data_IF_012762469079
#
_entry.id   IF_012762469079
#
_cell.length_a   1.000
_cell.length_b   1.000
_cell.length_c   1.000
_cell.angle_alpha   90.00
_cell.angle_beta   90.00
_cell.angle_gamma   90.00
#
_symmetry.space_group_name_H-M   'P 1'
#
loop_
_entity.id
_entity.type
_entity.pdbx_description
1 polymer ?
#
# COMPACT_ATOMS: atom_id res chain seq x y z
N UNK A 1 -23.87 -6.00 -35.28
CA UNK A 1 -22.18 -5.55 -35.65
C UNK A 1 -22.17 -6.46 -34.74
N UNK A 2 -22.14 -7.11 -33.81
CA UNK A 2 -21.42 -7.89 -32.47
C UNK A 2 -21.00 -9.18 -32.82
N UNK A 3 -20.28 -9.44 -33.84
CA UNK A 3 -20.02 -11.03 -33.96
C UNK A 3 -18.33 -11.21 -34.65
N UNK A 4 -17.87 -9.81 -34.03
CA UNK A 4 -16.76 -10.26 -34.37
C UNK A 4 -15.81 -10.44 -33.18
N UNK A 5 -16.33 -11.58 -32.42
CA UNK A 5 -15.16 -11.94 -31.16
C UNK A 5 -14.15 -12.81 -31.40
N UNK A 6 -13.21 -12.22 -31.15
CA UNK A 6 -11.79 -13.06 -30.28
C UNK A 6 -12.05 -14.16 -29.56
N UNK A 7 -12.36 -15.22 -29.86
CA UNK A 7 -12.74 -16.09 -29.82
C UNK A 7 -12.08 -16.72 -27.95
N UNK A 8 -11.03 -15.98 -27.69
CA UNK A 8 -9.74 -16.08 -26.61
C UNK A 8 -10.58 -15.35 -25.38
N UNK A 9 -11.41 -14.88 -24.76
CA UNK A 9 -11.30 -13.89 -24.04
C UNK A 9 -12.62 -14.60 -22.76
N UNK A 10 -13.26 -15.22 -23.20
CA UNK A 10 -14.03 -16.20 -22.06
C UNK A 10 -13.50 -17.05 -21.07
N UNK A 11 -12.14 -17.43 -20.92
CA UNK A 11 -11.24 -18.16 -20.27
C UNK A 11 -10.70 -17.21 -19.36
N UNK A 12 -11.87 -17.46 -18.04
CA UNK A 12 -10.84 -17.06 -16.51
C UNK A 12 -10.70 -14.98 -16.70
N UNK A 13 -11.36 -14.78 -16.04
CA UNK A 13 -11.34 -13.41 -14.86
C UNK A 13 -10.62 -13.82 -13.73
N UNK A 14 -8.74 -14.00 -14.12
CA UNK A 14 -8.08 -14.40 -12.68
C UNK A 14 -7.52 -13.22 -12.45
N UNK A 15 -7.42 -12.98 -11.48
CA UNK A 15 -6.93 -12.33 -10.66
C UNK A 15 -5.40 -11.78 -11.47
N UNK A 16 -4.92 -11.01 -12.20
CA UNK A 16 -3.62 -11.27 -12.61
C UNK A 16 -2.54 -10.87 -12.17
N UNK A 17 -1.92 -11.81 -12.45
CA UNK A 17 -0.28 -12.72 -12.04
C UNK A 17 1.13 -11.72 -12.27
N UNK A 18 0.51 -11.46 -13.50
CA UNK A 18 1.88 -10.97 -14.25
C UNK A 18 1.91 -9.97 -15.22
N UNK A 19 2.80 -8.87 -15.25
CA UNK A 19 2.46 -7.84 -15.82
C UNK A 19 1.71 -7.77 -17.27
N UNK A 20 2.08 -8.98 -18.05
CA UNK A 20 1.31 -9.01 -19.27
C UNK A 20 -0.16 -9.00 -19.00
N UNK A 21 -0.50 -9.91 -18.13
CA UNK A 21 -2.32 -10.40 -17.88
C UNK A 21 -2.75 -8.75 -17.24
N UNK A 22 -1.67 -7.56 -16.82
CA UNK A 22 -2.13 -6.16 -15.96
C UNK A 22 -2.48 -5.61 -17.44
N UNK A 23 -1.69 -5.26 -18.15
CA UNK A 23 -1.35 -4.79 -19.41
C UNK A 23 -2.81 -5.37 -20.88
N UNK A 24 -2.85 -6.75 -20.85
CA UNK A 24 -4.47 -6.87 -21.24
C UNK A 24 -5.48 -6.37 -20.36
N UNK A 25 -5.61 -6.54 -19.62
CA UNK A 25 -7.08 -6.23 -18.83
C UNK A 25 -7.10 -4.36 -18.63
N UNK A 26 -6.04 -3.80 -18.61
CA UNK A 26 -5.92 -2.21 -18.85
C UNK A 26 -6.42 -1.93 -20.20
N UNK A 27 -6.10 -3.01 -21.53
CA UNK A 27 -6.32 -3.13 -22.88
C UNK A 27 -7.85 -2.95 -23.55
N UNK A 28 -8.31 -3.74 -22.62
CA UNK A 28 -9.42 -4.39 -22.63
C UNK A 28 -10.53 -3.27 -22.01
N UNK A 29 -10.35 -2.75 -20.53
CA UNK A 29 -10.83 -1.66 -20.04
C UNK A 29 -10.48 -0.58 -20.49
N UNK A 30 -9.64 -0.48 -21.08
CA UNK A 30 -9.78 1.34 -22.03
C UNK A 30 -10.70 1.11 -23.28
N UNK A 31 -10.55 0.24 -23.90
CA UNK A 31 -11.63 -0.12 -24.64
C UNK A 31 -13.19 -0.01 -24.36
N UNK A 32 -13.11 -0.67 -23.33
CA UNK A 32 -14.28 -0.87 -22.83
C UNK A 32 -15.12 1.26 -22.33
N UNK A 33 -13.62 1.32 -21.97
CA UNK A 33 -14.22 2.93 -21.02
C UNK A 33 -14.43 3.82 -22.00
N UNK A 34 -14.49 3.75 -23.29
CA UNK A 34 -14.76 4.73 -24.39
C UNK A 34 -16.19 4.74 -24.53
N UNK A 35 -16.52 3.69 -24.16
CA UNK A 35 -18.33 3.85 -24.06
C UNK A 35 -19.31 3.76 -22.85
N UNK A 36 -18.27 3.28 -21.97
CA UNK A 36 -19.29 3.31 -20.18
C UNK A 36 -18.17 3.37 -19.37
N UNK A 37 -17.82 5.15 -19.40
CA UNK A 37 -16.82 5.23 -18.62
C UNK A 37 -16.77 5.07 -17.27
N UNK A 38 -17.89 5.39 -16.73
CA UNK A 38 -18.57 5.60 -15.48
C UNK A 38 -18.77 4.18 -15.09
N UNK A 39 -19.34 2.49 -15.54
CA UNK A 39 -19.35 1.49 -15.26
C UNK A 39 -17.47 0.82 -14.88
N UNK A 40 -16.35 1.45 -15.46
CA UNK A 40 -15.33 1.18 -15.55
C UNK A 40 -14.90 2.10 -14.09
N UNK A 41 -14.97 3.04 -13.80
CA UNK A 41 -14.82 3.59 -12.80
C UNK A 41 -15.54 2.94 -11.46
N UNK A 42 -16.76 2.94 -11.33
CA UNK A 42 -17.43 2.31 -9.98
C UNK A 42 -17.16 0.77 -10.11
N UNK A 43 -16.79 -0.05 -10.93
CA UNK A 43 -16.01 -1.43 -11.09
C UNK A 43 -14.67 -1.07 -10.29
N UNK A 44 -13.99 -0.36 -10.98
CA UNK A 44 -12.42 -0.40 -10.45
C UNK A 44 -12.62 0.31 -9.13
N UNK A 45 -13.25 1.65 -8.54
CA UNK A 45 -13.73 2.01 -7.11
C UNK A 45 -14.36 0.64 -5.95
N UNK A 46 -14.83 0.03 -6.58
CA UNK A 46 -15.70 -1.17 -5.95
C UNK A 46 -14.84 -2.30 -5.71
N UNK A 47 -14.12 -2.72 -6.23
CA UNK A 47 -12.84 -3.71 -6.55
C UNK A 47 -11.75 -2.95 -5.50
N UNK A 48 -11.37 -1.72 -5.58
CA UNK A 48 -10.29 -1.33 -4.69
C UNK A 48 -10.61 -1.07 -3.06
N UNK A 49 -12.41 -0.54 -3.05
CA UNK A 49 -12.41 -0.36 -1.81
C UNK A 49 -12.81 -1.87 -0.82
N UNK A 50 -13.50 -2.63 -2.10
CA UNK A 50 -13.69 -4.36 -1.27
C UNK A 50 -12.49 -5.01 -0.74
N UNK A 51 -11.03 -4.72 -1.66
CA UNK A 51 -9.68 -5.06 -1.37
C UNK A 51 -9.10 -4.57 -0.13
N UNK A 52 -9.15 -3.14 0.00
CA UNK A 52 -8.53 -2.32 0.74
C UNK A 52 -9.28 -2.46 2.27
N UNK A 53 -10.79 -2.53 2.61
CA UNK A 53 -11.36 -2.79 3.79
C UNK A 53 -11.17 -4.03 4.52
N UNK A 54 -11.20 -5.07 3.48
CA UNK A 54 -10.85 -6.23 3.81
C UNK A 54 -9.22 -6.30 4.18
N UNK A 55 -8.14 -5.55 3.94
CA UNK A 55 -7.07 -5.23 4.48
C UNK A 55 -6.49 -6.75 3.25
N UNK A 56 -6.15 -6.81 2.28
CA UNK A 56 -5.96 -8.36 1.17
C UNK A 56 -4.72 -7.09 0.21
N UNK A 57 -3.66 -7.77 0.66
CA UNK A 57 -2.39 -7.00 0.17
C UNK A 57 -2.17 -7.50 -1.29
N UNK A 58 -1.36 -6.45 -1.86
CA UNK A 58 -1.32 -6.14 -3.67
C UNK A 58 -2.26 -4.82 -3.72
N UNK A 59 -2.72 -3.77 -3.51
CA UNK A 59 -3.12 -2.46 -3.41
C UNK A 59 -2.15 -1.54 -4.52
N UNK A 60 -0.63 -2.35 -4.76
CA UNK A 60 -0.01 -1.81 -5.77
C UNK A 60 -0.58 -2.13 -7.10
N UNK A 61 -0.94 -3.33 -7.27
CA UNK A 61 -1.54 -3.71 -8.78
C UNK A 61 -2.46 -2.98 -9.16
N UNK A 62 -3.56 -2.27 -8.31
CA UNK A 62 -4.81 -1.61 -8.86
C UNK A 62 -3.73 0.25 -8.85
N UNK A 63 -2.90 0.57 -7.67
CA UNK A 63 -3.04 1.93 -8.12
C UNK A 63 -2.03 2.06 -9.58
N UNK A 64 -0.73 0.89 -9.92
CA UNK A 64 -0.53 0.58 -11.35
C UNK A 64 -1.75 0.60 -12.62
N UNK A 65 -2.83 -0.28 -12.23
CA UNK A 65 -4.18 -0.14 -13.32
C UNK A 65 -4.64 1.11 -13.20
N UNK A 66 -4.63 1.91 -11.72
CA UNK A 66 -5.30 3.39 -11.93
C UNK A 66 -4.37 4.44 -13.06
N UNK A 67 -3.28 4.38 -13.20
CA UNK A 67 -2.14 4.86 -13.32
C UNK A 67 -1.95 4.53 -15.59
N UNK A 68 -2.84 3.46 -15.52
CA UNK A 68 -2.80 3.06 -16.91
C UNK A 68 -4.31 3.36 -17.32
N UNK A 69 -5.43 2.99 -16.84
CA UNK A 69 -6.49 3.49 -17.16
C UNK A 69 -6.96 5.05 -17.38
N UNK A 70 -6.65 5.56 -15.92
CA UNK A 70 -6.73 7.10 -15.76
C UNK A 70 -5.63 8.31 -16.37
N UNK A 71 -4.59 7.76 -16.18
CA UNK A 71 -3.35 8.84 -16.36
C UNK A 71 -2.88 8.79 -14.91
N UNK A 72 -1.78 9.89 -14.71
CA UNK A 72 -0.55 10.19 -13.41
C UNK A 72 -1.59 11.18 -12.49
N UNK A 73 -1.99 11.80 -12.50
CA UNK A 73 -2.69 12.68 -12.00
C UNK A 73 -4.04 12.44 -11.42
N UNK A 74 -4.80 12.55 -12.12
CA UNK A 74 -6.31 11.34 -12.02
C UNK A 74 -5.70 10.24 -11.44
N UNK A 75 -5.26 9.44 -11.69
CA UNK A 75 -5.31 8.18 -10.82
C UNK A 75 -4.64 8.38 -9.32
N UNK A 76 -3.92 8.91 -9.18
CA UNK A 76 -3.10 9.59 -8.00
C UNK A 76 -4.24 10.44 -6.96
N UNK A 77 -4.90 11.18 -7.64
CA UNK A 77 -5.73 11.95 -6.37
C UNK A 77 -7.09 10.59 -6.56
N UNK A 78 -7.65 9.44 -7.24
CA UNK A 78 -8.38 8.67 -7.23
C UNK A 78 -8.23 7.93 -6.21
N UNK A 79 -7.16 6.94 -6.89
CA UNK A 79 -5.99 5.88 -5.55
C UNK A 79 -6.11 6.50 -4.30
N UNK A 80 -5.50 7.76 -3.91
CA UNK A 80 -5.40 8.53 -2.21
C UNK A 80 -6.79 8.27 -1.89
N UNK A 81 -7.79 8.88 -2.61
CA UNK A 81 -9.02 8.98 -1.09
C UNK A 81 -9.52 7.74 -1.71
N UNK A 82 -9.39 6.61 -2.76
CA UNK A 82 -9.77 5.14 -2.16
C UNK A 82 -9.29 4.61 -1.11
N UNK A 83 -8.13 4.74 -1.24
CA UNK A 83 -7.10 4.01 -0.34
C UNK A 83 -7.90 4.71 1.65
N UNK A 84 -8.09 5.97 1.17
CA UNK A 84 -8.19 6.76 2.26
C UNK A 84 -9.84 5.92 2.87
N UNK A 85 -10.66 6.32 2.00
CA UNK A 85 -12.15 5.75 2.29
C UNK A 85 -11.94 4.07 2.87
N UNK A 86 -11.42 3.44 1.88
CA UNK A 86 -11.23 1.55 1.78
C UNK A 86 -10.21 1.90 3.13
N UNK A 87 -9.05 2.45 3.57
CA UNK A 87 -8.39 2.52 5.43
C UNK A 87 -9.23 2.45 6.21
N UNK A 88 -10.16 3.42 6.05
CA UNK A 88 -11.42 3.78 7.18
C UNK A 88 -12.34 2.98 7.13
N UNK A 89 -12.66 2.53 5.72
CA UNK A 89 -13.99 1.09 6.34
C UNK A 89 -13.09 0.06 7.27
N UNK A 90 -11.76 -0.53 6.81
CA UNK A 90 -11.35 -1.81 7.48
C UNK A 90 -11.06 -0.96 9.00
N UNK A 91 -10.70 0.17 9.02
CA UNK A 91 -10.56 0.69 10.68
C UNK A 91 -12.00 0.58 11.27
N UNK A 92 -13.02 0.60 10.83
CA UNK A 92 -14.16 0.43 10.91
C UNK A 92 -14.90 -0.82 11.25
N UNK A 93 -14.33 -1.60 10.64
CA UNK A 93 -14.72 -3.33 10.91
C UNK A 93 -14.12 -3.63 12.18
N UNK A 94 -12.49 -3.41 11.88
CA UNK A 94 -11.54 -3.67 12.92
C UNK A 94 -12.11 -2.98 14.24
N UNK A 95 -12.43 -1.37 14.77
CA UNK A 95 -13.34 -1.19 15.73
C UNK A 95 -14.50 -1.80 16.11
N UNK A 96 -15.55 -2.40 15.45
CA UNK A 96 -16.82 -3.40 15.01
C UNK A 96 -16.50 -4.48 16.31
N UNK A 97 -16.04 -5.30 15.06
CA UNK A 97 -15.80 -6.65 15.72
C UNK A 97 -13.50 -6.89 15.89
N UNK A 98 -12.74 -6.45 15.51
CA UNK A 98 -11.58 -6.69 16.31
C UNK A 98 -11.27 -6.05 17.52
N UNK A 99 -11.52 -5.05 17.98
CA UNK A 99 -11.26 -4.57 19.33
C UNK A 99 -11.45 -5.40 20.19
N UNK A 100 -12.72 -5.85 20.51
CA UNK A 100 -13.70 -6.70 21.29
C UNK A 100 -12.65 -7.74 21.83
N UNK A 101 -12.35 -8.76 20.52
CA UNK A 101 -11.56 -9.91 20.51
C UNK A 101 -10.21 -9.48 21.04
N UNK A 102 -9.43 -8.39 20.42
CA UNK A 102 -7.67 -7.88 20.68
C UNK A 102 -7.92 -7.26 22.09
N UNK A 103 -8.76 -6.92 22.62
CA UNK A 103 -8.82 -6.24 24.04
C UNK A 103 -9.17 -7.67 25.08
N UNK A 104 -10.06 -8.99 24.54
CA UNK A 104 -10.19 -10.08 25.48
C UNK A 104 -8.93 -10.70 25.36
N UNK A 105 -8.14 -10.95 24.78
CA UNK A 105 -6.71 -11.46 24.41
C UNK A 105 -5.50 -11.17 25.38
N UNK A 106 -5.62 -9.62 24.97
CA UNK A 106 -4.33 -9.17 25.53
C UNK A 106 -4.78 -7.92 25.99
N UNK A 107 -4.81 -7.97 27.04
CA UNK A 107 -5.77 -6.42 27.93
C UNK A 107 -4.72 -5.59 27.89
N UNK A 108 -3.42 -6.54 28.94
CA UNK A 108 -2.08 -5.62 29.10
C UNK A 108 -1.25 -4.74 28.19
N UNK A 109 -1.27 -5.51 27.22
CA UNK A 109 -0.62 -5.13 26.08
C UNK A 109 -1.38 -3.65 25.65
N UNK A 110 -2.53 -3.98 25.40
CA UNK A 110 -3.13 -3.44 24.65
C UNK A 110 -3.50 -1.91 25.27
N UNK A 111 -3.63 -2.00 26.87
CA UNK A 111 -4.07 -0.96 27.54
C UNK A 111 -2.45 0.25 27.93
N UNK A 112 -1.28 -0.50 27.32
CA UNK A 112 0.03 -0.01 27.95
C UNK A 112 0.22 0.70 26.50
N UNK A 113 -0.05 -0.05 25.22
CA UNK A 113 -0.20 0.81 24.04
C UNK A 113 -0.79 2.28 24.16
N UNK A 114 -2.36 2.26 24.25
CA UNK A 114 -2.98 3.04 24.27
C UNK A 114 -2.27 4.04 25.46
N UNK A 115 -2.03 3.63 26.29
CA UNK A 115 -1.06 4.98 27.47
C UNK A 115 -0.41 5.77 26.49
N UNK A 116 0.63 4.85 25.67
CA UNK A 116 1.84 5.82 24.95
C UNK A 116 0.93 6.84 24.44
N UNK A 117 0.01 5.87 23.23
CA UNK A 117 -0.80 6.70 22.30
C UNK A 117 -1.10 7.96 22.85
N UNK A 118 -2.03 7.99 24.18
CA UNK A 118 -2.38 9.19 24.73
C UNK A 118 -1.30 10.16 25.45
N UNK A 119 -0.72 9.60 25.71
CA UNK A 119 0.97 10.46 26.31
C UNK A 119 0.99 11.41 25.15
N UNK A 120 1.28 10.71 23.76
CA UNK A 120 1.71 11.48 22.62
C UNK A 120 0.77 12.06 21.40
N UNK A 121 -0.36 12.08 22.02
CA UNK A 121 -1.40 12.41 21.26
C UNK A 121 -1.30 13.71 20.52
N UNK A 122 -0.27 14.52 20.71
CA UNK A 122 0.21 16.04 19.98
C UNK A 122 0.94 15.71 19.17
N UNK A 123 1.74 14.06 18.90
CA UNK A 123 2.62 13.78 17.88
C UNK A 123 1.94 12.53 17.01
N UNK A 124 1.43 12.38 17.28
CA UNK A 124 0.50 11.05 16.98
C UNK A 124 0.05 10.84 15.52
N UNK A 125 -0.17 11.79 14.85
CA UNK A 125 -0.70 12.06 13.42
C UNK A 125 0.66 11.87 12.80
N UNK A 126 1.77 12.76 12.90
CA UNK A 126 3.21 12.65 12.51
C UNK A 126 3.79 11.21 13.13
N UNK A 127 3.92 10.45 14.03
CA UNK A 127 4.36 9.65 14.22
C UNK A 127 3.29 8.38 13.10
N UNK A 128 2.32 8.45 12.73
CA UNK A 128 1.69 7.89 12.05
C UNK A 128 2.02 8.45 10.28
N UNK A 129 2.11 9.61 10.21
CA UNK A 129 2.86 10.13 8.68
C UNK A 129 3.99 9.31 8.59
N UNK A 130 4.75 9.39 9.75
CA UNK A 130 6.38 8.49 9.58
C UNK A 130 6.28 7.07 9.16
N UNK A 131 5.28 6.87 10.22
CA UNK A 131 5.50 5.09 9.91
C UNK A 131 4.60 4.65 8.60
N UNK A 132 3.90 5.34 7.81
CA UNK A 132 3.53 5.26 6.13
C UNK A 132 4.72 5.47 5.17
N UNK A 133 5.33 6.40 5.58
CA UNK A 133 6.25 6.77 4.67
C UNK A 133 7.53 6.12 4.44
N UNK A 134 8.06 5.41 5.41
CA UNK A 134 8.66 4.56 5.89
C UNK A 134 8.33 3.09 6.06
N UNK A 135 8.45 2.54 5.35
CA UNK A 135 7.21 0.83 5.54
C UNK A 135 8.32 -0.15 6.31
N UNK A 136 8.17 0.26 7.39
CA UNK A 136 8.36 -0.29 8.69
C UNK A 136 7.42 -1.31 8.92
N UNK A 137 6.02 -0.61 9.02
CA UNK A 137 5.01 -1.37 9.47
C UNK A 137 4.12 -1.63 8.29
N UNK A 138 3.45 -2.78 8.09
CA UNK A 138 2.39 -3.32 7.07
C UNK A 138 1.21 -1.80 7.34
N UNK A 139 0.79 -1.76 5.67
CA UNK A 139 -0.36 -0.59 6.10
C UNK A 139 -1.96 -1.02 6.54
N UNK A 140 -1.86 -2.53 6.18
CA UNK A 140 -3.20 -3.30 6.34
C UNK A 140 -2.95 -3.39 8.80
N UNK A 141 -1.78 -3.65 8.90
CA UNK A 141 -1.66 -3.74 9.84
C UNK A 141 -1.79 -2.52 10.88
N UNK A 142 -1.71 -1.14 10.44
CA UNK A 142 -1.74 0.23 11.32
C UNK A 142 -3.24 0.55 10.80
N UNK A 143 -4.09 -0.12 10.00
CA UNK A 143 -5.20 -0.11 9.97
C UNK A 143 -6.43 -0.77 10.61
N UNK A 144 -6.01 -1.78 11.04
CA UNK A 144 -6.55 -2.54 11.88
C UNK A 144 -6.11 -2.65 12.77
N UNK A 145 -4.77 -1.98 13.79
CA UNK A 145 -4.72 -1.53 14.87
C UNK A 145 -5.01 -0.28 15.77
N UNK A 146 -5.10 0.69 14.49
CA UNK A 146 -5.51 2.17 15.20
C UNK A 146 -6.52 2.72 15.88
N UNK A 147 -7.50 1.22 15.40
CA UNK A 147 -9.33 1.90 16.53
C UNK A 147 -8.27 0.86 18.09
N UNK A 148 -7.77 -0.19 17.44
CA UNK A 148 -7.49 -0.74 18.89
C UNK A 148 -6.61 -0.35 19.82
N UNK A 149 -6.29 0.78 19.44
CA UNK A 149 -4.86 1.81 19.97
C UNK A 149 -5.82 3.29 20.38
N UNK A 150 -6.97 3.38 19.86
CA UNK A 150 -8.43 4.39 20.32
C UNK A 150 -7.39 5.78 19.33
N UNK A 151 -7.03 5.55 18.10
CA UNK A 151 -6.44 6.33 17.49
C UNK A 151 -7.52 7.00 17.16
N UNK A 152 -8.17 8.92 16.81
CA UNK A 152 -9.28 9.32 16.10
C UNK A 152 -8.96 8.82 14.73
N UNK A 153 -10.52 8.82 14.17
CA UNK A 153 -10.34 8.44 12.48
C UNK A 153 -10.09 9.54 12.31
N UNK A 154 -10.19 10.71 12.33
CA UNK A 154 -9.77 12.11 11.55
C UNK A 154 -8.03 12.05 11.49
N UNK A 155 -7.28 11.93 12.50
CA UNK A 155 -6.05 11.53 11.99
C UNK A 155 -5.35 10.98 12.03
N UNK A 156 -6.05 9.31 11.97
CA UNK A 156 -5.49 8.25 10.88
C UNK A 156 -6.24 8.46 9.41
N UNK A 157 -7.65 9.44 9.05
CA UNK A 157 -7.82 9.11 7.71
C UNK A 157 -6.88 10.77 6.76
N UNK A 158 -6.28 11.69 7.56
CA UNK A 158 -4.95 12.19 6.44
C UNK A 158 -3.88 11.58 6.95
N UNK A 159 -3.65 10.77 7.72
CA UNK A 159 -2.42 10.24 7.93
C UNK A 159 -2.15 9.24 6.83
N UNK A 160 -3.79 8.61 6.38
CA UNK A 160 -3.33 7.77 5.03
C UNK A 160 -2.87 8.59 3.63
N UNK A 161 -4.58 9.72 3.98
CA UNK A 161 -4.57 10.48 2.93
C UNK A 161 -3.15 10.66 2.08
N UNK A 162 -2.53 11.60 3.25
CA UNK A 162 -0.91 12.05 2.77
C UNK A 162 0.02 11.14 3.31
N UNK A 163 0.38 10.30 3.80
CA UNK A 163 1.52 9.62 4.16
C UNK A 163 1.49 7.82 3.25
N UNK A 164 0.52 8.29 1.73
CA UNK A 164 0.36 7.15 1.25
C UNK A 164 0.39 7.65 -0.31
N UNK A 165 0.62 9.08 -0.02
CA UNK A 165 0.67 10.25 -1.62
C UNK A 165 2.02 9.61 -2.16
N UNK A 166 3.09 9.59 -1.84
CA UNK A 166 4.23 9.26 -2.22
C UNK A 166 4.19 7.69 -2.78
N UNK A 167 3.88 6.53 -2.04
CA UNK A 167 3.60 5.56 -2.91
C UNK A 167 2.63 4.90 -3.96
N UNK A 168 1.86 5.97 -4.17
CA UNK A 168 0.72 6.28 -4.82
C UNK A 168 1.30 6.79 -5.77
N UNK A 169 1.83 7.48 -6.06
CA UNK A 169 2.21 8.45 -6.82
C UNK A 169 3.77 7.39 -7.67
N UNK A 170 4.55 7.20 -7.33
CA UNK A 170 5.54 5.85 -7.82
C UNK A 170 4.57 4.76 -8.20
N UNK A 171 3.38 3.94 -8.04
CA UNK A 171 2.58 3.11 -8.74
C UNK A 171 2.10 3.37 -10.17
N UNK A 172 0.93 4.92 -9.55
CA UNK A 172 0.55 5.36 -10.41
C UNK A 172 1.23 5.77 -11.97
N UNK A 173 2.42 6.53 -11.83
CA UNK A 173 3.23 6.95 -12.09
C UNK A 173 3.67 5.06 -13.19
N UNK A 174 4.21 4.46 -12.58
CA UNK A 174 5.05 3.14 -13.23
C UNK A 174 3.92 2.54 -14.45
N UNK A 175 2.36 2.61 -13.95
CA UNK A 175 1.16 2.25 -14.58
C UNK A 175 1.06 3.31 -16.10
N UNK A 176 1.24 4.52 -15.59
CA UNK A 176 1.20 5.40 -16.83
C UNK A 176 1.95 4.95 -18.10
N UNK A 177 3.47 4.50 -17.34
CA UNK A 177 4.76 4.75 -17.82
C UNK A 177 4.16 3.49 -18.61
N UNK A 178 3.92 2.29 -18.43
CA UNK A 178 3.60 0.95 -18.57
C UNK A 178 2.56 0.88 -20.00
N UNK A 179 1.69 2.03 -19.57
CA UNK A 179 0.89 1.70 -21.12
C UNK A 179 0.72 2.82 -22.16
N UNK A 180 2.12 3.10 -22.01
CA UNK A 180 2.54 3.84 -23.34
C UNK A 180 3.69 3.43 -24.04
N UNK A 181 4.04 1.99 -23.12
CA UNK A 181 4.98 1.13 -24.15
C UNK A 181 3.69 0.06 -24.69
N UNK A 182 3.45 0.30 -26.12
CA UNK A 182 2.58 -0.44 -26.85
C UNK A 182 3.64 -1.46 -27.47
N UNK A 183 4.86 -1.68 -27.45
CA UNK A 183 5.70 -3.07 -28.21
C UNK A 183 6.45 -3.53 -26.86
N UNK A 184 6.33 -4.85 -27.16
CA UNK A 184 7.44 -5.57 -26.15
C UNK A 184 8.77 -4.99 -26.15
N UNK A 185 9.23 -4.76 -27.50
CA UNK A 185 10.49 -4.33 -28.11
C UNK A 185 11.08 -3.18 -27.50
N UNK A 186 9.74 -2.23 -27.56
CA UNK A 186 10.16 -1.00 -26.41
C UNK A 186 10.42 -1.14 -24.84
N UNK A 187 9.72 -2.10 -24.19
CA UNK A 187 10.32 -2.66 -22.87
C UNK A 187 11.99 -2.66 -22.45
N UNK A 188 12.38 -3.80 -23.50
CA UNK A 188 13.95 -3.67 -23.68
C UNK A 188 14.57 -2.42 -24.01
N UNK A 189 13.91 -1.58 -24.31
CA UNK A 189 14.41 -0.25 -25.10
C UNK A 189 15.68 0.49 -23.64
N UNK A 190 16.98 0.54 -23.85
CA UNK A 190 17.41 1.04 -22.71
C UNK A 190 17.31 2.53 -21.79
N UNK A 191 16.22 3.23 -22.63
CA UNK A 191 15.80 4.03 -21.73
C UNK A 191 14.39 3.93 -20.87
N UNK A 192 13.81 2.97 -21.37
CA UNK A 192 12.40 2.68 -20.57
C UNK A 192 12.91 1.62 -19.33
N UNK A 193 14.03 0.64 -19.34
CA UNK A 193 14.90 0.06 -17.98
C UNK A 193 15.52 0.64 -17.66
N UNK A 194 16.11 1.80 -17.79
CA UNK A 194 16.76 3.09 -17.20
C UNK A 194 15.28 3.61 -16.29
N UNK A 195 14.85 4.23 -16.98
CA UNK A 195 13.53 4.52 -15.79
C UNK A 195 12.55 3.47 -15.24
N UNK A 196 12.34 2.48 -15.48
CA UNK A 196 12.19 1.26 -14.67
C UNK A 196 13.51 0.91 -13.57
N UNK A 197 14.55 1.03 -13.43
CA UNK A 197 15.33 1.00 -12.27
C UNK A 197 16.12 2.08 -11.79
N UNK A 198 15.53 3.34 -12.24
CA UNK A 198 15.68 5.14 -11.69
C UNK A 198 14.40 4.50 -10.70
N UNK A 199 13.25 4.00 -10.87
CA UNK A 199 11.82 4.05 -10.08
C UNK A 199 12.15 2.72 -8.77
N UNK A 200 12.49 2.04 -9.40
CA UNK A 200 12.80 0.87 -8.55
C UNK A 200 14.01 0.70 -7.60
N UNK A 201 14.64 1.70 -7.75
CA UNK A 201 16.31 2.31 -6.95
C UNK A 201 15.63 3.13 -6.29
N UNK A 202 15.03 3.98 -6.68
CA UNK A 202 13.55 5.08 -5.88
C UNK A 202 13.42 4.15 -4.85
N UNK A 203 12.60 3.20 -4.95
CA UNK A 203 11.78 2.31 -4.30
C UNK A 203 12.71 1.46 -3.26
N UNK A 204 13.77 1.24 -3.78
CA UNK A 204 14.73 0.66 -2.94
C UNK A 204 15.59 0.97 -2.07
N UNK A 205 15.89 2.65 -1.64
CA UNK A 205 16.25 3.76 -1.12
C UNK A 205 15.45 3.54 0.24
N UNK A 206 14.63 3.34 0.62
CA UNK A 206 14.08 3.36 1.98
C UNK A 206 14.33 1.60 2.49
N UNK A 207 13.95 0.81 1.73
CA UNK A 207 14.04 -0.06 2.39
C UNK A 207 15.31 -1.16 2.89
N UNK A 208 16.55 -0.24 2.14
CA UNK A 208 17.90 -0.65 2.44
C UNK A 208 18.53 0.30 3.23
N UNK A 209 18.02 1.39 3.65
CA UNK A 209 18.45 2.54 4.61
C UNK A 209 18.00 1.90 5.72
N UNK A 210 16.75 1.43 6.05
CA UNK A 210 15.93 0.87 6.68
C UNK A 210 16.23 -0.55 7.56
N UNK A 211 17.18 -1.51 6.36
CA UNK A 211 17.82 -2.32 6.69
C UNK A 211 18.98 -2.13 7.36
N UNK A 212 19.99 -1.07 6.72
CA UNK A 212 21.28 -0.94 7.60
C UNK A 212 21.37 0.12 8.99
N UNK A 213 19.89 0.28 9.03
CA UNK A 213 19.53 0.95 10.26
C UNK A 213 18.89 -0.04 11.52
N UNK A 214 17.97 -1.30 11.46
CA UNK A 214 18.00 -2.06 11.92
C UNK A 214 18.87 -3.07 12.21
N UNK A 215 19.74 -3.66 11.47
CA UNK A 215 20.90 -3.88 11.85
C UNK A 215 21.94 -3.46 12.55
N UNK A 216 22.25 -2.04 12.15
CA UNK A 216 22.82 -1.28 13.23
C UNK A 216 22.35 -1.81 14.95
N UNK A 217 21.12 -1.51 15.08
CA UNK A 217 20.94 -1.18 15.92
C UNK A 217 20.82 -2.80 16.77
N UNK A 218 20.64 -3.32 15.53
CA UNK A 218 20.40 -5.51 16.56
C UNK A 218 22.08 -5.30 16.93
N UNK A 219 23.29 -5.07 16.21
CA UNK A 219 24.91 -5.20 16.66
C UNK A 219 24.97 -4.27 18.05
N UNK A 220 24.62 -3.26 18.41
CA UNK A 220 24.38 -1.99 19.46
C UNK A 220 24.26 -3.18 20.67
N UNK A 221 22.63 -3.64 20.76
CA UNK A 221 22.13 -4.25 21.71
C UNK A 221 23.23 -5.56 21.84
N UNK A 222 23.63 -6.41 21.23
CA UNK A 222 24.31 -7.23 21.72
C UNK A 222 25.42 -7.76 21.79
N UNK A 223 26.39 -6.08 21.23
CA UNK A 223 27.71 -5.80 22.02
C UNK A 223 27.75 -5.25 23.08
N UNK A 224 26.73 -5.00 23.56
CA UNK A 224 25.85 -3.98 25.31
C UNK A 224 26.03 -5.37 26.21
N UNK A 225 25.29 -6.34 25.51
CA UNK A 225 24.99 -7.81 26.17
C UNK A 225 26.18 -8.35 26.69
N UNK A 226 26.93 -8.51 25.71
CA UNK A 226 28.33 -9.29 25.99
C UNK A 226 28.98 -8.42 26.83
N UNK A 227 29.19 -7.47 26.72
CA UNK A 227 30.15 -6.44 27.68
C UNK A 227 29.69 -6.87 28.89
N UNK A 228 27.94 -6.49 29.61
CA UNK A 228 27.84 -6.95 30.66
C UNK A 228 27.70 -8.44 31.38
N UNK A 229 27.46 -9.49 30.51
CA UNK A 229 27.97 -10.42 30.59
C UNK A 229 29.27 -10.74 30.89
N UNK A 230 30.02 -10.29 30.07
CA UNK A 230 31.73 -10.48 30.81
C UNK A 230 32.42 -9.74 32.01
N UNK A 231 31.37 -8.72 32.49
CA UNK A 231 31.68 -7.76 33.68
C UNK A 231 30.98 -8.73 34.83
N UNK A 232 30.15 -9.88 34.71
CA UNK A 232 29.70 -10.50 35.60
C UNK A 232 30.25 -11.59 36.15
N UNK A 233 31.04 -12.28 35.13
CA UNK A 233 32.20 -12.87 35.68
C UNK A 233 33.66 -12.87 36.35
N UNK A 234 34.16 -11.32 36.46
CA UNK A 234 35.14 -11.09 37.59
C UNK A 234 34.94 -10.69 38.18
N UNK A 235 34.04 -10.64 39.23
CA UNK A 235 34.02 -10.28 40.46
C UNK A 235 33.69 -11.49 41.29
#
# INVERSE_FOLDING_TARGET
>A
MLYFIHPRIYTSLKFPSDLKELQELAEFLRYYNREHHMYVLLLFCSAYLYKQCFAIPGSSFLNILAGALFGPWMGLFLCSVLTSVGATCCYALSNMFGKKIVIYYFPQKVATLQRKVEENRNSLFFFLLFLRLFPMTPNWFLNLTSPILNIPVTQFFFSVLIGLIPYNFICVQTGSILSQITSLDAIFSWSTLLKLLAIAMMALIPGTLIKKFSQKHLNLDKSTLCVHLNGKKSN
#
